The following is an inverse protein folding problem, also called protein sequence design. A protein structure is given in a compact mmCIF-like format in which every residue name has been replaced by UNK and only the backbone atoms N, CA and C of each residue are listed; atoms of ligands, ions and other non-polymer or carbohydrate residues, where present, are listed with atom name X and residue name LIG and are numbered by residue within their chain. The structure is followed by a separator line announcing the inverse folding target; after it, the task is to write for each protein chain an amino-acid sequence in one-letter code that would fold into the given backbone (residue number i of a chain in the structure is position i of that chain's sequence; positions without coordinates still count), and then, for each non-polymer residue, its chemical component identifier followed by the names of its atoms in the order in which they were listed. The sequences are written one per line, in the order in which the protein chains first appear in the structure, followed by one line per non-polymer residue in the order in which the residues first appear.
data_IF_966137405412
#
_entry.id   IF_966137405412
#
_cell.length_a   1.000
_cell.length_b   1.000
_cell.length_c   1.000
_cell.angle_alpha   90.00
_cell.angle_beta   90.00
_cell.angle_gamma   90.00
#
_symmetry.space_group_name_H-M   'P 1'
#
loop_
_entity.id
_entity.type
_entity.pdbx_description
1 polymer ?
#
# COMPACT_ATOMS: atom_id res chain seq x y z
N UNK A 1 17.92 -10.93 -4.49
CA UNK A 1 17.36 -10.76 -3.62
C UNK A 1 16.06 -11.08 -3.97
N UNK A 2 14.84 -12.15 -3.70
CA UNK A 2 13.63 -12.98 -4.07
C UNK A 2 13.02 -11.39 -3.90
N UNK A 3 12.47 -11.21 -5.37
CA UNK A 3 11.17 -9.76 -5.57
C UNK A 3 10.30 -9.58 -4.09
N UNK A 4 9.57 -11.06 -3.77
CA UNK A 4 8.87 -11.36 -2.63
C UNK A 4 9.16 -11.01 -1.22
N UNK A 5 10.54 -11.07 -1.17
CA UNK A 5 11.28 -10.59 0.41
C UNK A 5 11.51 -8.75 0.29
N UNK A 6 11.65 -8.53 -0.83
CA UNK A 6 11.64 -6.92 -0.95
C UNK A 6 10.14 -6.00 -0.67
N UNK A 7 9.60 -6.93 -0.88
CA UNK A 7 8.00 -6.76 -1.17
C UNK A 7 7.37 -7.36 0.43
N UNK A 8 7.51 -8.01 0.95
CA UNK A 8 7.29 -8.44 2.46
C UNK A 8 7.89 -7.42 3.35
N UNK A 9 8.99 -6.97 3.25
CA UNK A 9 9.58 -6.22 3.89
C UNK A 9 9.10 -4.81 4.09
N UNK A 10 8.73 -4.47 2.88
CA UNK A 10 8.08 -3.18 2.40
C UNK A 10 6.24 -2.64 3.24
N UNK A 11 5.63 -4.34 2.49
CA UNK A 11 4.66 -4.45 3.54
C UNK A 11 4.46 -4.40 4.87
N UNK A 12 5.26 -4.90 5.55
CA UNK A 12 5.52 -5.36 6.69
C UNK A 12 5.30 -4.19 7.61
N UNK A 13 6.07 -2.54 6.60
CA UNK A 13 6.50 -1.41 7.43
C UNK A 13 5.49 -0.54 7.42
N UNK A 14 4.72 -1.00 6.45
CA UNK A 14 2.71 -0.08 6.37
C UNK A 14 1.69 -1.02 6.92
N UNK A 15 1.61 -2.01 7.07
CA UNK A 15 0.79 -3.10 7.70
C UNK A 15 0.84 -2.87 8.68
N UNK A 16 0.22 -2.16 9.83
CA UNK A 16 0.71 -1.68 11.36
C UNK A 16 -0.63 -2.92 11.98
N UNK A 17 -1.77 -3.48 11.62
CA UNK A 17 -2.45 -4.33 12.43
C UNK A 17 -1.67 -5.84 11.79
N UNK A 18 -1.00 -5.95 11.09
CA UNK A 18 -0.49 -7.54 10.55
C UNK A 18 -1.77 -8.26 9.69
N UNK A 19 -2.61 -7.99 9.21
CA UNK A 19 -3.52 -9.04 8.66
C UNK A 19 -3.40 -9.36 7.56
N UNK A 20 -2.34 -8.87 6.70
CA UNK A 20 -1.75 -9.31 5.72
C UNK A 20 -2.46 -8.45 4.58
N UNK A 21 -3.07 -6.95 4.44
CA UNK A 21 -3.39 -6.68 3.80
C UNK A 21 -3.72 -4.90 4.57
N UNK A 22 -3.78 -4.12 3.06
CA UNK A 22 -3.26 -2.70 3.47
C UNK A 22 -4.82 -1.98 3.32
N UNK A 23 -5.23 -2.07 4.71
CA UNK A 23 -6.80 -0.98 4.36
C UNK A 23 -6.50 0.37 4.29
N UNK A 24 -7.75 0.88 3.58
CA UNK A 24 -7.94 2.22 3.29
C UNK A 24 -7.45 3.12 4.48
N UNK A 25 -7.48 2.41 5.61
CA UNK A 25 -7.29 3.18 6.88
C UNK A 25 -5.63 3.69 7.33
N UNK A 26 -5.11 2.47 6.96
CA UNK A 26 -3.55 2.23 6.87
C UNK A 26 -2.64 2.83 6.14
N UNK A 27 -3.14 2.68 4.90
CA UNK A 27 -2.73 3.54 3.76
C UNK A 27 -3.06 5.04 4.01
N UNK A 28 -4.08 5.77 4.21
CA UNK A 28 -4.32 7.04 5.08
C UNK A 28 -3.56 7.62 5.82
N UNK A 29 -3.21 6.64 7.05
CA UNK A 29 -2.19 7.38 8.19
C UNK A 29 -1.03 7.22 7.46
N UNK A 30 -0.61 6.60 6.63
CA UNK A 30 0.46 6.35 6.27
C UNK A 30 0.69 7.33 5.42
N UNK A 31 -0.27 7.63 4.30
CA UNK A 31 -0.18 8.97 3.75
C UNK A 31 0.04 10.26 4.60
N UNK A 32 -0.72 10.55 5.39
CA UNK A 32 -0.96 11.67 6.22
C UNK A 32 0.16 11.65 6.93
N UNK A 33 0.90 10.57 7.49
CA UNK A 33 2.36 10.79 8.29
C UNK A 33 3.25 11.37 7.13
N UNK A 34 3.12 10.37 5.97
CA UNK A 34 4.46 11.16 5.05
C UNK A 34 4.21 12.76 4.95
N UNK A 35 3.32 13.14 4.20
CA UNK A 35 2.99 14.02 3.68
C UNK A 35 1.83 15.23 4.43
N UNK A 36 1.71 15.00 5.55
CA UNK A 36 0.85 15.54 6.37
C UNK A 36 -0.18 16.21 5.93
N UNK A 37 -1.33 17.11 6.41
CA UNK A 37 -2.25 17.68 5.83
C UNK A 37 -2.97 17.43 4.52
N UNK A 38 -1.76 17.53 3.64
CA UNK A 38 -2.02 17.86 2.47
C UNK A 38 -2.32 16.88 1.36
N UNK A 39 -2.06 15.33 2.24
CA UNK A 39 -2.48 13.63 1.31
C UNK A 39 -3.65 13.28 1.73
N UNK A 40 -4.75 13.83 2.15
CA UNK A 40 -6.09 12.60 2.16
C UNK A 40 -6.59 13.24 0.96
N UNK A 41 -7.01 13.83 0.17
CA UNK A 41 -7.23 14.36 -1.42
C UNK A 41 -6.39 12.84 -2.32
N UNK A 42 -5.07 12.96 -1.91
CA UNK A 42 -4.34 12.59 -2.71
C UNK A 42 -4.24 10.25 -2.51
N UNK A 43 -4.20 10.44 -1.32
CA UNK A 43 -4.12 9.08 -0.52
C UNK A 43 -5.30 8.37 -1.21
N UNK A 44 -6.72 8.53 -1.63
CA UNK A 44 -7.79 7.91 -2.05
C UNK A 44 -7.64 7.70 -3.69
N UNK A 45 -7.03 8.73 -4.30
CA UNK A 45 -6.83 8.58 -5.99
C UNK A 45 -5.77 7.50 -5.91
N UNK A 46 -4.39 7.52 -4.92
CA UNK A 46 -3.08 7.01 -4.88
C UNK A 46 -4.24 5.57 -4.78
N UNK A 47 -4.89 4.90 -3.39
CA UNK A 47 -5.05 4.07 -3.14
C UNK A 47 -6.39 3.52 -4.39
N UNK A 48 -6.62 3.87 -5.17
CA UNK A 48 -7.77 3.32 -6.05
C UNK A 48 -7.36 2.81 -7.64
N UNK A 49 -6.29 3.50 -7.38
CA UNK A 49 -4.97 2.95 -8.56
C UNK A 49 -4.17 1.86 -8.20
N UNK A 50 -4.20 1.68 -6.72
CA UNK A 50 -3.17 0.53 -6.61
C UNK A 50 -4.04 -0.76 -6.02
N UNK A 51 -5.52 -0.47 -5.69
CA UNK A 51 -6.95 -1.66 -5.39
C UNK A 51 -7.26 -1.73 -7.02
N UNK A 52 -6.42 -2.73 -7.18
CA UNK A 52 -6.65 -3.48 -8.79
C UNK A 52 -8.13 -4.05 -8.97
N UNK A 53 -8.57 -4.75 -7.51
CA UNK A 53 -9.84 -5.52 -7.82
C UNK A 53 -11.36 -4.52 -6.93
N UNK A 54 -10.81 -3.14 -6.28
CA UNK A 54 -11.67 -2.59 -6.21
C UNK A 54 -12.69 -2.74 -4.87
N UNK A 55 -11.64 -3.52 -3.68
CA UNK A 55 -12.50 -4.69 -2.77
C UNK A 55 -12.16 -3.84 -1.40
N UNK A 56 -11.40 -2.75 -1.62
CA UNK A 56 -11.26 -1.78 0.05
C UNK A 56 -10.03 -1.85 0.55
N UNK A 57 -8.92 -2.75 -0.13
CA UNK A 57 -7.95 -2.90 0.48
C UNK A 57 -6.71 -3.32 -0.21
N UNK A 58 -5.59 -3.40 -0.08
CA UNK A 58 -4.81 -3.36 -1.26
C UNK A 58 -3.80 -4.80 -0.33
N UNK A 59 -4.18 -5.93 -1.09
CA UNK A 59 -3.50 -7.29 -1.20
C UNK A 59 -1.85 -7.50 -1.40
N UNK A 60 -1.73 -8.45 -0.24
CA UNK A 60 -0.15 -8.84 -0.89
C UNK A 60 0.51 -9.09 -2.05
N UNK A 61 -0.55 -9.95 -2.97
CA UNK A 61 -0.39 -10.36 -4.33
C UNK A 61 -0.41 -8.46 -5.28
N UNK A 62 -1.16 -7.76 -5.03
CA UNK A 62 -1.75 -6.59 -5.28
C UNK A 62 -0.23 -5.40 -5.62
N UNK A 63 0.08 -5.67 -4.32
CA UNK A 63 1.43 -4.83 -3.29
C UNK A 63 2.76 -5.27 -4.44
N UNK A 64 2.22 -6.65 -4.64
CA UNK A 64 3.84 -7.15 -5.31
C UNK A 64 3.53 -7.12 -6.59
N UNK A 65 2.54 -7.06 -7.39
CA UNK A 65 2.58 -6.58 -8.32
C UNK A 65 3.03 -5.11 -8.84
N UNK A 66 2.50 -4.34 -7.59
CA UNK A 66 2.55 -2.79 -8.19
C UNK A 66 4.03 -2.71 -7.82
N UNK A 67 4.56 -3.16 -6.83
CA UNK A 67 6.57 -3.20 -6.49
C UNK A 67 6.84 -3.86 -7.83
N UNK A 68 7.10 -4.71 -8.31
CA UNK A 68 7.00 -5.57 -9.63
C UNK A 68 7.31 -4.49 -11.03
N UNK A 69 6.01 -3.80 -10.78
CA UNK A 69 5.36 -2.62 -11.87
C UNK A 69 6.44 -1.40 -11.99
N UNK A 70 6.43 -1.33 -10.76
CA UNK A 70 7.09 0.56 -10.75
C UNK A 70 8.23 0.24 -10.21
N UNK A 71 8.91 -0.48 -9.47
CA UNK A 71 10.43 -0.56 -8.94
C UNK A 71 11.21 -1.47 -9.71
N UNK A 72 10.59 -2.07 -10.61
CA UNK A 72 11.85 -2.65 -11.71
C UNK A 72 11.12 -1.87 -13.47
#
# INVERSE_FOLDING_TARGET
MKREELVDEMFKQVDTNNDGVLSRGEFVELVRCLTGEHGVGVSSKIFDEFDANQDGVISRDEALEMIIQFAL
#
